data_IF_977106334874
#
_entry.id   IF_977106334874
#
_cell.length_a   1.000
_cell.length_b   1.000
_cell.length_c   1.000
_cell.angle_alpha   90.00
_cell.angle_beta   90.00
_cell.angle_gamma   90.00
#
_symmetry.space_group_name_H-M   'P 1'
#
loop_
_entity.id
_entity.type
_entity.pdbx_description
1 polymer ?
#
# COMPACT_ATOMS: atom_id res chain seq x y z
N UNK A 1 -10.15 15.44 -5.18
CA UNK A 1 -10.76 15.20 -4.11
C UNK A 1 -9.95 13.19 -4.25
N UNK A 2 -9.69 12.73 -2.82
CA UNK A 2 -9.39 11.97 -2.24
C UNK A 2 -10.74 10.82 -2.13
N UNK A 3 -11.20 10.26 -2.43
CA UNK A 3 -12.29 9.65 -2.07
C UNK A 3 -11.93 8.29 -0.59
N UNK A 4 -12.43 8.60 0.29
CA UNK A 4 -12.07 7.72 1.45
C UNK A 4 -13.21 6.38 1.94
N UNK A 5 -13.19 5.59 1.94
CA UNK A 5 -14.23 4.14 2.13
C UNK A 5 -13.96 3.65 3.44
N UNK A 6 -15.00 3.44 4.14
CA UNK A 6 -14.37 2.79 5.63
C UNK A 6 -16.26 1.88 5.68
N UNK A 7 -15.37 0.80 6.31
CA UNK A 7 -16.05 -0.21 5.77
C UNK A 7 -15.92 -1.25 7.02
N UNK A 8 -17.61 -1.42 7.39
CA UNK A 8 -17.51 -2.00 8.99
C UNK A 8 -18.44 -3.38 8.26
N UNK A 9 -17.83 -4.89 9.39
CA UNK A 9 -18.51 -5.46 9.17
C UNK A 9 -18.35 -6.73 10.42
N UNK A 10 -19.65 -7.75 10.45
CA UNK A 10 -19.35 -8.90 11.09
C UNK A 10 -18.78 -10.27 10.23
N UNK A 11 -18.07 -10.34 10.37
CA UNK A 11 -17.34 -12.11 9.89
C UNK A 11 -17.93 -12.99 11.20
N UNK A 12 -18.79 -13.79 10.17
CA UNK A 12 -19.36 -15.23 11.10
C UNK A 12 -19.13 -16.62 10.67
N UNK A 13 -18.19 -16.44 9.36
CA UNK A 13 -17.72 -17.65 8.83
C UNK A 13 -16.22 -17.50 8.52
N UNK A 14 -15.54 -18.78 8.54
CA UNK A 14 -14.33 -19.30 8.00
C UNK A 14 -14.04 -19.59 6.81
N UNK A 15 -12.81 -19.70 6.25
CA UNK A 15 -11.89 -20.29 5.13
C UNK A 15 -13.08 -20.16 4.03
N UNK A 16 -12.57 -18.36 4.25
CA UNK A 16 -12.87 -17.46 2.94
C UNK A 16 -12.10 -16.72 2.62
N UNK A 17 -12.04 -15.68 1.73
CA UNK A 17 -11.86 -14.13 1.53
C UNK A 17 -12.62 -13.56 0.93
N UNK A 18 -12.81 -12.31 1.69
CA UNK A 18 -13.47 -10.76 0.96
C UNK A 18 -12.56 -10.24 0.57
N UNK A 19 -13.13 -9.45 -0.64
CA UNK A 19 -11.97 -8.38 -1.44
C UNK A 19 -13.23 -7.43 -1.25
N UNK A 20 -12.66 -6.06 -1.69
CA UNK A 20 -13.20 -5.24 -2.24
C UNK A 20 -12.87 -4.96 -3.44
N UNK A 21 -13.62 -4.47 -4.73
CA UNK A 21 -13.82 -4.69 -6.12
C UNK A 21 -13.86 -3.38 -6.74
N UNK A 22 -13.12 -2.46 -7.41
CA UNK A 22 -13.07 -1.38 -8.26
C UNK A 22 -12.77 -1.98 -9.59
N UNK A 23 -13.52 -1.56 -10.81
CA UNK A 23 -13.68 -1.71 -12.27
C UNK A 23 -12.80 -0.15 -12.85
N UNK A 24 -11.75 -0.86 -13.12
CA UNK A 24 -10.66 0.09 -13.91
C UNK A 24 -11.16 0.92 -14.97
N UNK A 25 -11.02 2.38 -15.03
CA UNK A 25 -11.71 3.07 -16.01
C UNK A 25 -11.02 2.83 -17.78
N UNK A 26 -9.74 1.87 -17.61
CA UNK A 26 -8.96 1.99 -18.55
C UNK A 26 -8.30 0.33 -18.55
N UNK A 27 -8.10 -0.27 -19.78
CA UNK A 27 -7.09 -1.51 -19.84
C UNK A 27 -6.03 -1.83 -19.46
N UNK A 28 -5.37 -1.14 -18.19
CA UNK A 28 -4.09 -0.99 -17.96
C UNK A 28 -3.18 -2.27 -18.34
N UNK A 29 -1.77 -2.77 -18.61
CA UNK A 29 -1.97 -4.21 -18.58
C UNK A 29 -0.93 -4.62 -17.22
N UNK A 30 -1.00 -3.95 -16.23
CA UNK A 30 -0.57 -4.26 -14.91
C UNK A 30 -0.65 -3.04 -13.98
N UNK A 31 -0.26 -3.10 -13.11
CA UNK A 31 -0.20 -2.22 -12.04
C UNK A 31 1.58 -2.25 -10.97
N UNK A 32 1.47 -1.38 -10.26
CA UNK A 32 2.72 -1.23 -9.85
C UNK A 32 2.37 -0.69 -8.13
N UNK A 33 2.80 -1.27 -7.54
CA UNK A 33 2.89 -1.05 -5.79
C UNK A 33 4.02 -0.74 -5.47
N UNK A 34 3.58 -0.12 -4.21
CA UNK A 34 4.61 0.47 -2.87
C UNK A 34 4.99 -1.13 -2.14
N UNK A 35 6.16 -1.17 -2.07
CA UNK A 35 6.63 -2.16 -1.28
C UNK A 35 8.09 -1.20 -0.10
N UNK A 36 8.54 -1.76 0.43
CA UNK A 36 9.46 -1.14 1.41
C UNK A 36 10.46 -0.80 0.35
N UNK A 37 10.94 1.04 0.41
CA UNK A 37 12.14 1.62 -0.37
C UNK A 37 11.70 1.13 -2.23
N UNK A 38 10.78 1.32 -2.44
CA UNK A 38 10.75 1.09 -3.91
C UNK A 38 9.32 0.94 -4.15
N UNK A 39 8.82 0.66 -5.26
CA UNK A 39 7.95 0.37 -5.78
C UNK A 39 8.20 -0.59 -7.48
N UNK A 40 6.98 -1.46 -6.88
CA UNK A 40 7.49 -2.76 -8.05
C UNK A 40 6.19 -2.87 -9.07
N UNK A 41 6.64 -2.77 -10.52
CA UNK A 41 5.55 -3.35 -11.32
C UNK A 41 4.87 -4.82 -11.27
N UNK A 42 3.43 -4.88 -11.43
CA UNK A 42 3.47 -6.02 -11.87
C UNK A 42 2.37 -6.46 -12.70
N UNK A 43 2.77 -7.06 -13.56
CA UNK A 43 2.06 -7.54 -14.87
C UNK A 43 0.81 -8.02 -14.75
N UNK A 44 -0.10 -7.56 -15.13
CA UNK A 44 -1.45 -8.33 -15.06
C UNK A 44 -1.52 -9.82 -15.56
N UNK A 45 -1.32 -11.19 -14.64
CA UNK A 45 -1.20 -12.53 -15.40
C UNK A 45 -1.94 -12.72 -16.03
N UNK A 46 -2.02 -13.82 -17.22
CA UNK A 46 -2.70 -14.40 -18.12
C UNK A 46 -4.24 -14.97 -17.30
N UNK A 47 -5.27 -15.07 -18.16
CA UNK A 47 -6.13 -15.62 -17.05
C UNK A 47 -5.76 -17.08 -17.09
N UNK A 48 -5.81 -17.25 -15.10
CA UNK A 48 -5.17 -18.73 -14.97
C UNK A 48 -7.08 -19.93 -15.33
N UNK A 49 -6.18 -20.58 -16.08
CA UNK A 49 -7.50 -21.56 -16.09
C UNK A 49 -8.18 -21.97 -14.86
N UNK A 50 -9.70 -22.05 -14.98
CA UNK A 50 -10.19 -22.17 -13.83
C UNK A 50 -10.33 -23.43 -12.94
N UNK A 51 -10.15 -24.40 -13.91
CA UNK A 51 -10.38 -25.85 -13.55
C UNK A 51 -9.14 -26.62 -12.65
N UNK A 52 -9.94 -27.03 -11.62
CA UNK A 52 -9.32 -27.62 -10.64
C UNK A 52 -8.17 -28.85 -11.09
N UNK A 53 -8.78 -29.58 -12.18
CA UNK A 53 -7.70 -30.71 -12.68
C UNK A 53 -7.11 -29.91 -13.66
N UNK A 54 -6.60 -29.19 -14.03
CA UNK A 54 -6.00 -28.24 -14.84
C UNK A 54 -4.63 -27.85 -14.12
N UNK A 55 -5.11 -27.55 -12.66
CA UNK A 55 -4.10 -26.83 -12.25
C UNK A 55 -3.40 -28.20 -11.36
N UNK A 56 -3.54 -28.95 -10.86
CA UNK A 56 -3.22 -30.42 -10.16
C UNK A 56 -2.01 -31.17 -10.71
N UNK A 57 -2.48 -30.97 -12.29
CA UNK A 57 -1.23 -31.61 -12.90
C UNK A 57 -0.25 -30.80 -13.63
N UNK A 58 -0.44 -29.65 -13.75
CA UNK A 58 0.71 -28.58 -14.08
C UNK A 58 1.72 -28.35 -12.95
N UNK A 59 1.55 -28.16 -11.82
CA UNK A 59 2.59 -27.84 -10.48
C UNK A 59 3.76 -28.94 -10.44
N UNK A 60 4.54 -28.92 -10.72
CA UNK A 60 5.81 -29.67 -10.03
C UNK A 60 5.72 -29.62 -8.15
N UNK A 61 5.82 -30.93 -7.46
CA UNK A 61 5.75 -30.46 -6.52
C UNK A 61 7.01 -29.56 -5.75
N UNK A 62 6.13 -28.41 -5.09
CA UNK A 62 7.68 -27.27 -4.40
C UNK A 62 7.31 -26.21 -5.12
N UNK A 63 6.37 -25.78 -6.29
CA UNK A 63 6.16 -24.75 -6.84
C UNK A 63 4.70 -24.41 -6.80
N UNK A 64 4.71 -22.90 -7.11
CA UNK A 64 3.63 -22.63 -6.48
C UNK A 64 2.61 -21.40 -8.49
N UNK A 65 1.86 -21.73 -8.51
CA UNK A 65 1.13 -21.30 -9.35
C UNK A 65 0.98 -19.81 -9.65
N UNK A 66 1.57 -18.91 -10.83
CA UNK A 66 1.18 -17.64 -10.75
C UNK A 66 0.08 -16.97 -10.26
N UNK A 67 0.17 -16.49 -9.08
CA UNK A 67 -1.24 -15.46 -8.59
C UNK A 67 -1.26 -14.11 -9.11
N UNK A 68 -2.71 -13.78 -9.18
CA UNK A 68 -3.18 -12.10 -9.92
C UNK A 68 -2.85 -11.37 -8.34
N UNK A 69 -2.71 -11.67 -7.10
CA UNK A 69 -2.61 -11.16 -5.98
C UNK A 69 -1.20 -11.18 -5.50
N UNK A 70 -0.86 -9.52 -4.68
CA UNK A 70 0.46 -9.17 -4.77
C UNK A 70 0.50 -8.42 -3.08
N UNK A 71 1.79 -8.47 -2.67
CA UNK A 71 1.40 -7.61 -1.74
C UNK A 71 1.90 -6.13 -2.20
N UNK A 72 1.25 -4.81 -1.07
CA UNK A 72 1.32 -3.48 -1.14
C UNK A 72 1.78 -3.17 0.09
N UNK A 73 1.91 -1.87 0.03
CA UNK A 73 2.36 -1.62 1.64
C UNK A 73 1.07 -0.57 1.44
N UNK A 74 0.83 0.97 0.99
CA UNK A 74 0.26 1.75 1.37
C UNK A 74 -0.44 2.46 0.21
N UNK A 75 -0.44 1.86 -0.95
CA UNK A 75 -0.98 2.14 -2.39
C UNK A 75 -0.47 0.99 -3.13
N UNK A 76 -1.06 0.83 -4.62
CA UNK A 76 -0.61 0.82 -6.08
C UNK A 76 -1.85 1.57 -6.48
N UNK A 77 -1.23 1.15 -7.76
CA UNK A 77 -1.75 2.39 -9.08
C UNK A 77 -1.63 1.06 -10.24
N UNK A 78 -2.78 1.40 -10.92
CA UNK A 78 -3.16 0.66 -12.26
C UNK A 78 -3.64 2.11 -13.04
N UNK A 79 -3.27 2.32 -14.43
CA UNK A 79 -3.48 2.78 -15.10
C UNK A 79 -3.34 4.59 -15.12
N UNK A 80 -4.68 5.10 -14.81
CA UNK A 80 -4.84 6.56 -14.26
C UNK A 80 -5.18 6.19 -12.75
N UNK A 81 -5.30 5.78 -12.00
CA UNK A 81 -5.97 5.31 -11.01
C UNK A 81 -5.11 4.67 -9.60
N UNK A 82 -5.22 5.73 -8.30
CA UNK A 82 -4.28 5.06 -7.16
C UNK A 82 -5.42 4.74 -6.58
N UNK A 83 -5.09 3.48 -5.60
CA UNK A 83 -5.76 2.79 -4.99
C UNK A 83 -4.90 3.04 -3.23
N UNK A 84 -5.15 3.57 -2.33
CA UNK A 84 -4.87 3.71 -0.73
C UNK A 84 -5.41 2.64 -0.23
N UNK A 85 -4.89 2.19 0.92
CA UNK A 85 -4.78 1.23 2.24
C UNK A 85 -4.69 2.06 3.69
N UNK A 86 -5.35 1.45 4.55
CA UNK A 86 -4.48 1.19 6.04
C UNK A 86 -4.43 0.00 6.82
N UNK A 87 -3.78 -0.86 6.74
CA UNK A 87 -3.04 -1.99 6.52
C UNK A 87 -3.45 -2.94 6.01
N UNK A 88 -3.82 -3.05 4.66
CA UNK A 88 -4.70 -3.98 3.82
C UNK A 88 -3.45 -5.01 2.96
N UNK A 89 -2.75 -5.42 3.38
CA UNK A 89 -1.33 -6.19 2.56
C UNK A 89 -1.19 -6.83 1.22
N UNK A 90 -2.44 -6.80 1.02
CA UNK A 90 -2.83 -7.49 -0.43
C UNK A 90 -3.86 -6.92 -1.17
N UNK A 91 -3.52 -6.55 -2.45
CA UNK A 91 -4.10 -6.08 -3.42
C UNK A 91 -4.17 -7.38 -4.80
N UNK A 92 -5.36 -7.21 -5.34
CA UNK A 92 -5.40 -8.43 -6.77
C UNK A 92 -5.70 -7.59 -7.78
N UNK A 93 -5.69 -8.20 -9.17
CA UNK A 93 -5.69 -7.27 -10.47
C UNK A 93 -6.00 -8.83 -11.01
N UNK A 94 -7.05 -8.07 -12.33
CA UNK A 94 -7.64 -8.74 -13.83
C UNK A 94 -7.22 -7.86 -14.76
N UNK A 95 -7.85 -7.99 -15.82
CA UNK A 95 -7.41 -6.81 -17.01
C UNK A 95 -8.65 -5.65 -17.03
N UNK A 96 -9.97 -5.92 -16.31
CA UNK A 96 -10.75 -4.88 -16.25
C UNK A 96 -10.66 -4.57 -14.30
N UNK A 97 -10.17 -5.53 -13.91
CA UNK A 97 -10.76 -4.78 -12.44
C UNK A 97 -9.37 -5.17 -11.10
N UNK A 98 -9.18 -4.23 -10.18
CA UNK A 98 -8.38 -4.41 -9.50
C UNK A 98 -9.02 -4.56 -8.13
N UNK A 99 -8.74 -5.17 -6.96
CA UNK A 99 -8.92 -5.32 -5.82
C UNK A 99 -8.32 -5.27 -4.67
N UNK A 100 -8.91 -4.93 -3.19
CA UNK A 100 -8.20 -5.27 -2.07
C UNK A 100 -8.63 -6.54 -1.31
N UNK A 101 -7.93 -7.09 -0.90
CA UNK A 101 -7.97 -8.35 0.43
C UNK A 101 -8.08 -7.76 1.35
N UNK A 102 -9.68 -7.73 1.61
CA UNK A 102 -10.08 -7.06 3.16
C UNK A 102 -10.26 -7.98 4.11
N UNK A 103 -10.25 -8.96 4.28
CA UNK A 103 -10.27 -10.29 4.85
C UNK A 103 -9.72 -11.88 4.14
N UNK A 104 -9.15 -12.04 5.12
CA UNK A 104 -8.45 -13.82 4.65
C UNK A 104 -8.79 -14.61 6.22
N UNK A 105 -9.91 -14.91 5.88
CA UNK A 105 -10.15 -16.10 6.85
C UNK A 105 -9.42 -17.24 6.52
N UNK A 106 -8.63 -17.90 7.12
CA UNK A 106 -7.87 -19.36 7.03
C UNK A 106 -7.23 -19.41 8.42
N UNK A 107 -7.99 -20.81 8.90
CA UNK A 107 -7.87 -21.36 9.92
C UNK A 107 -6.89 -22.74 9.90
N UNK A 108 -5.39 -22.41 9.17
CA UNK A 108 -4.94 -23.26 8.99
C UNK A 108 -3.37 -22.77 8.46
N UNK A 109 -2.40 -22.93 9.41
CA UNK A 109 -1.08 -22.16 9.41
C UNK A 109 -0.42 -22.39 8.00
N UNK A 110 -0.76 -24.26 7.11
CA UNK A 110 -0.53 -24.59 5.91
C UNK A 110 -1.28 -25.34 5.62
N UNK A 111 -1.63 -25.47 4.43
CA UNK A 111 -2.36 -26.91 3.75
C UNK A 111 -1.33 -27.53 2.81
N UNK A 112 -1.21 -29.18 2.85
CA UNK A 112 -0.66 -29.69 1.91
C UNK A 112 -1.11 -30.04 0.78
N UNK A 113 -2.70 -29.47 0.24
CA UNK A 113 -3.20 -29.63 -0.96
C UNK A 113 -3.44 -27.99 -0.76
N UNK A 114 -3.39 -27.48 -2.05
CA UNK A 114 -2.86 -26.07 -2.16
C UNK A 114 -3.60 -26.04 -4.02
N UNK A 115 -4.80 -25.53 -5.02
CA UNK A 115 -4.92 -25.24 -6.26
C UNK A 115 -3.79 -25.07 -6.69
N UNK A 116 -3.00 -24.25 -6.18
CA UNK A 116 -1.78 -23.37 -6.56
C UNK A 116 -0.56 -24.12 -6.65
N UNK A 117 -0.39 -25.00 -5.37
CA UNK A 117 0.42 -25.57 -4.85
C UNK A 117 0.77 -27.37 -4.80
N UNK A 118 1.40 -27.99 -5.54
CA UNK A 118 1.55 -30.08 -4.87
C UNK A 118 2.38 -29.66 -3.57
N UNK A 119 1.98 -30.05 -2.69
CA UNK A 119 2.79 -29.90 -1.45
C UNK A 119 2.64 -28.73 -0.25
N UNK A 120 3.01 -29.16 0.55
CA UNK A 120 2.99 -28.48 1.73
C UNK A 120 4.25 -27.37 2.09
N UNK A 121 4.20 -26.13 2.61
CA UNK A 121 5.29 -25.17 2.55
C UNK A 121 5.37 -25.04 4.47
N UNK A 122 4.85 -26.18 5.00
CA UNK A 122 5.23 -26.28 6.58
C UNK A 122 4.02 -26.74 7.29
N UNK A 123 3.94 -26.65 8.44
CA UNK A 123 3.14 -27.49 9.51
C UNK A 123 1.61 -27.06 9.21
N UNK A 124 1.12 -28.24 9.40
CA UNK A 124 -0.79 -28.39 9.31
C UNK A 124 -0.98 -27.93 10.56
N UNK A 125 -0.85 -26.89 10.90
CA UNK A 125 -1.33 -26.15 12.26
C UNK A 125 -2.60 -25.82 12.19
N UNK A 126 -3.67 -25.78 12.85
CA UNK A 126 -4.86 -25.19 13.17
C UNK A 126 -4.57 -23.85 13.65
N UNK A 127 -4.58 -22.73 13.10
CA UNK A 127 -4.63 -21.47 13.48
C UNK A 127 -5.82 -20.85 13.57
N UNK A 128 -7.04 -21.42 14.79
CA UNK A 128 -8.32 -21.26 14.58
C UNK A 128 -8.84 -19.21 14.84
N UNK A 129 -7.87 -18.86 15.02
CA UNK A 129 -8.40 -17.15 15.49
C UNK A 129 -7.73 -16.54 14.10
N UNK A 130 -7.25 -16.79 13.27
CA UNK A 130 -6.46 -16.53 11.85
C UNK A 130 -8.09 -16.42 10.72
N UNK A 131 -9.60 -16.92 11.16
CA UNK A 131 -10.27 -16.74 11.00
C UNK A 131 -10.92 -15.63 10.72
N UNK A 132 -10.60 -14.91 12.20
CA UNK A 132 -10.89 -13.71 12.39
C UNK A 132 -12.52 -13.42 12.26
N UNK A 133 -12.74 -14.40 13.34
CA UNK A 133 -14.40 -14.40 13.59
C UNK A 133 -14.96 -12.85 14.88
N UNK A 134 -15.74 -12.12 14.16
CA UNK A 134 -16.54 -11.11 14.95
C UNK A 134 -16.41 -10.01 14.27
N UNK A 135 -16.25 -8.60 14.58
CA UNK A 135 -16.07 -7.56 13.92
C UNK A 135 -15.06 -6.95 13.36
N UNK A 136 -14.79 -6.73 12.18
CA UNK A 136 -14.05 -6.23 11.35
C UNK A 136 -14.58 -4.72 11.13
N UNK A 137 -13.13 -3.48 10.79
CA UNK A 137 -12.97 -2.25 10.55
C UNK A 137 -12.24 -2.13 9.32
N UNK A 138 -12.34 -1.56 8.53
CA UNK A 138 -10.94 -1.58 7.31
C UNK A 138 -11.41 -0.23 6.78
N UNK A 139 -10.28 0.33 6.25
CA UNK A 139 -10.35 1.64 5.87
C UNK A 139 -9.34 1.66 4.70
N UNK A 140 -9.94 2.59 3.10
CA UNK A 140 -9.24 2.72 2.28
C UNK A 140 -9.73 3.40 1.17
N UNK A 141 -9.10 3.74 0.33
CA UNK A 141 -8.84 4.93 -0.83
C UNK A 141 -8.97 4.57 -1.97
N UNK A 142 -9.39 5.53 -3.03
CA UNK A 142 -9.15 6.20 -4.33
C UNK A 142 -9.09 7.45 -5.10
N UNK A 143 -8.43 7.99 -5.62
CA UNK A 143 -7.93 9.06 -6.21
C UNK A 143 -7.59 8.34 -8.00
N UNK A 144 -8.03 9.65 -8.87
CA UNK A 144 -7.08 9.67 -10.07
C UNK A 144 -5.78 10.08 -9.93
N UNK A 145 -4.91 9.89 -10.73
CA UNK A 145 -3.46 10.10 -10.75
C UNK A 145 -3.11 11.08 -10.93
N UNK A 146 -3.96 12.04 -11.90
CA UNK A 146 -3.85 13.32 -12.46
C UNK A 146 -4.16 14.43 -11.29
N UNK A 147 -4.82 14.10 -10.32
CA UNK A 147 -5.15 14.57 -8.83
C UNK A 147 -3.23 15.15 -8.14
N UNK A 148 -2.47 14.48 -8.64
CA UNK A 148 -0.98 14.76 -8.19
C UNK A 148 -1.04 16.22 -8.88
N UNK A 149 -1.51 16.18 -9.61
CA UNK A 149 -1.17 17.56 -10.91
C UNK A 149 -1.74 18.60 -10.56
N UNK A 150 -2.85 18.52 -10.20
CA UNK A 150 -3.51 19.52 -9.62
C UNK A 150 -3.44 20.80 -8.45
N UNK A 151 -2.49 20.25 -7.60
CA UNK A 151 -2.11 20.25 -6.41
C UNK A 151 -1.53 21.95 -7.46
N UNK A 152 -2.13 23.51 -6.56
CA UNK A 152 -1.45 24.33 -6.94
C UNK A 152 -0.05 25.04 -6.83
N UNK A 153 0.60 24.11 -5.29
CA UNK A 153 1.42 24.28 -5.04
C UNK A 153 2.51 24.75 -6.12
N UNK A 154 3.36 25.82 -5.40
CA UNK A 154 4.67 25.93 -6.31
C UNK A 154 5.75 24.28 -5.73
N UNK A 155 6.18 23.73 -7.40
CA UNK A 155 6.49 22.91 -7.31
C UNK A 155 5.92 21.30 -7.76
N UNK A 156 5.08 21.77 -8.34
CA UNK A 156 3.89 20.36 -8.38
C UNK A 156 4.35 20.41 -10.10
N UNK A 157 4.77 21.37 -10.80
CA UNK A 157 4.83 21.32 -12.13
C UNK A 157 5.46 20.04 -12.46
N UNK A 158 5.50 19.01 -13.31
CA UNK A 158 6.65 17.91 -13.81
C UNK A 158 6.76 17.10 -13.03
N UNK A 159 5.83 16.40 -12.33
CA UNK A 159 5.18 14.72 -12.61
C UNK A 159 5.20 14.35 -13.45
N UNK A 160 5.83 14.28 -14.57
CA UNK A 160 5.69 13.07 -15.20
C UNK A 160 5.99 11.43 -15.06
N UNK A 161 6.14 11.48 -13.52
CA UNK A 161 6.69 10.32 -13.09
C UNK A 161 5.17 9.67 -12.16
N UNK A 162 4.52 8.29 -12.63
CA UNK A 162 3.04 8.09 -11.96
C UNK A 162 3.20 7.95 -10.91
N UNK A 163 4.67 7.20 -10.24
CA UNK A 163 5.21 7.02 -9.11
C UNK A 163 5.42 7.87 -8.02
N UNK A 164 5.69 9.24 -8.06
CA UNK A 164 5.82 10.10 -6.93
C UNK A 164 5.03 10.53 -7.08
N UNK A 165 3.70 11.02 -7.93
CA UNK A 165 1.94 11.37 -7.93
C UNK A 165 1.66 10.30 -6.90
N UNK A 166 1.41 8.97 -7.04
CA UNK A 166 0.66 8.21 -6.35
C UNK A 166 1.39 8.31 -4.56
N UNK A 167 2.50 8.62 -4.23
CA UNK A 167 3.61 8.94 -3.23
C UNK A 167 2.87 9.84 -2.50
N UNK A 168 2.92 10.88 -3.59
CA UNK A 168 2.20 12.02 -2.63
C UNK A 168 1.41 11.68 -2.43
N UNK A 169 -0.35 11.31 -3.11
CA UNK A 169 -1.45 11.16 -2.93
C UNK A 169 -1.92 10.00 -1.53
N UNK A 170 -0.47 9.21 -1.82
CA UNK A 170 -0.70 8.11 -0.36
C UNK A 170 0.02 8.87 1.26
N UNK A 171 0.34 9.93 0.88
CA UNK A 171 1.11 10.98 2.04
C UNK A 171 -0.77 12.09 2.28
N UNK A 172 -1.21 12.65 1.37
CA UNK A 172 -2.07 13.23 1.81
C UNK A 172 -3.34 12.26 2.31
N UNK A 173 -3.48 11.25 1.62
CA UNK A 173 -4.31 10.22 2.40
C UNK A 173 -4.07 9.48 3.62
N UNK A 174 -2.79 9.23 4.33
CA UNK A 174 -2.31 8.59 5.81
C UNK A 174 -2.20 10.41 6.40
N UNK A 175 -1.95 11.48 5.70
CA UNK A 175 -1.75 13.02 6.34
C UNK A 175 -2.54 12.80 7.39
N UNK A 176 -2.68 12.35 8.45
CA UNK A 176 -3.27 12.84 9.58
C UNK A 176 -2.72 14.17 10.43
N UNK A 177 -3.86 15.07 10.77
CA UNK A 177 -3.34 16.22 11.81
C UNK A 177 -3.00 15.57 12.90
N UNK A 178 -1.71 15.36 13.40
CA UNK A 178 -1.48 14.64 14.86
C UNK A 178 -1.43 15.85 15.65
N UNK A 179 -2.46 15.82 16.42
CA UNK A 179 -2.35 16.76 17.96
C UNK A 179 -1.76 16.19 18.88
N UNK A 180 -1.09 16.69 19.66
CA UNK A 180 -0.17 16.54 20.41
C UNK A 180 -0.57 17.59 21.93
N UNK A 181 -0.69 16.98 22.91
CA UNK A 181 -0.67 17.51 24.30
C UNK A 181 1.02 17.99 24.91
N UNK A 182 0.42 19.35 25.06
CA UNK A 182 1.59 19.90 25.80
C UNK A 182 1.46 20.12 27.14
N UNK A 183 2.90 19.80 27.85
CA UNK A 183 2.52 19.68 29.11
C UNK A 183 2.15 20.34 30.21
N UNK A 184 1.37 20.74 30.74
CA UNK A 184 0.79 22.03 31.48
C UNK A 184 2.05 22.79 32.30
N UNK A 185 2.27 23.83 31.47
CA UNK A 185 3.91 24.62 32.28
C UNK A 185 4.79 24.93 31.23
N UNK A 186 4.13 24.28 29.83
CA UNK A 186 4.92 24.65 28.52
C UNK A 186 4.86 26.13 27.88
N UNK A 187 6.25 26.61 27.95
CA UNK A 187 5.72 28.46 27.11
C UNK A 187 5.35 28.58 25.82
N UNK A 188 4.44 29.49 25.84
CA UNK A 188 4.05 29.88 24.25
C UNK A 188 5.50 30.15 23.28
N UNK A 189 6.06 30.42 24.10
CA UNK A 189 7.42 30.09 23.07
C UNK A 189 7.40 29.06 21.96
N UNK A 190 7.64 28.08 22.71
CA UNK A 190 7.70 26.72 21.74
C UNK A 190 6.37 27.04 20.95
N UNK A 191 5.51 27.49 20.91
CA UNK A 191 4.53 27.92 19.92
C UNK A 191 4.62 28.43 18.32
N UNK A 192 5.78 29.28 18.58
CA UNK A 192 5.76 30.21 17.39
C UNK A 192 6.73 29.20 16.10
N UNK A 193 7.24 28.08 16.41
CA UNK A 193 7.61 27.42 15.62
C UNK A 193 6.64 26.65 14.61
N UNK A 194 5.33 26.44 15.12
CA UNK A 194 4.53 25.25 14.50
C UNK A 194 3.62 26.13 13.22
N UNK A 195 3.59 27.38 12.78
CA UNK A 195 3.13 27.86 11.26
C UNK A 195 4.69 28.10 10.61
N UNK A 196 6.24 27.26 10.68
CA UNK A 196 6.91 27.21 10.36
C UNK A 196 7.25 25.81 9.18
N UNK A 197 7.83 25.71 8.34
CA UNK A 197 8.25 24.21 7.81
C UNK A 197 9.34 23.91 8.74
N UNK A 198 10.11 22.65 9.43
CA UNK A 198 11.55 22.59 9.89
C UNK A 198 12.55 22.59 8.81
N UNK A 199 11.87 22.11 7.19
CA UNK A 199 12.80 21.51 6.12
C UNK A 199 12.11 21.76 5.11
N UNK A 200 12.32 22.33 4.27
CA UNK A 200 11.99 22.24 2.51
C UNK A 200 12.60 21.37 2.02
N UNK A 201 12.18 20.26 0.91
CA UNK A 201 12.87 19.51 -0.02
C UNK A 201 12.61 20.16 -1.35
N UNK A 202 13.42 20.74 -1.98
CA UNK A 202 13.50 21.19 -3.49
C UNK A 202 12.25 20.28 -4.62
N UNK A 203 12.96 19.19 -4.17
CA UNK A 203 12.42 17.96 -4.87
C UNK A 203 11.39 16.97 -4.83
N UNK A 204 10.31 16.97 -5.00
CA UNK A 204 8.90 16.37 -4.87
C UNK A 204 9.16 14.56 -5.28
N UNK A 205 10.35 13.98 -6.34
CA UNK A 205 10.44 12.91 -6.12
C UNK A 205 11.14 11.95 -5.32
N UNK A 206 11.37 13.37 -4.12
CA UNK A 206 12.04 12.79 -2.54
C UNK A 206 11.24 12.60 -1.77
N UNK A 207 10.49 11.64 -1.24
CA UNK A 207 9.94 11.50 -0.14
C UNK A 207 10.32 11.35 1.32
N UNK A 208 9.78 12.36 2.27
CA UNK A 208 10.19 12.37 3.66
C UNK A 208 9.75 10.76 4.37
N UNK A 209 10.84 10.32 4.81
CA UNK A 209 10.86 9.23 5.61
C UNK A 209 11.02 8.97 7.09
N UNK A 210 11.49 10.11 7.58
CA UNK A 210 11.85 10.04 9.06
C UNK A 210 12.36 11.35 9.52
N UNK A 211 11.90 11.84 10.56
CA UNK A 211 13.00 12.90 10.96
C UNK A 211 13.10 12.47 13.22
N UNK A 212 14.38 12.29 13.22
CA UNK A 212 14.56 11.66 14.55
C UNK A 212 16.44 12.26 15.27
N UNK A 213 16.18 11.95 16.52
CA UNK A 213 17.60 12.31 17.29
C UNK A 213 17.92 10.64 17.54
N UNK A 214 19.35 10.58 16.91
CA UNK A 214 19.98 9.41 17.12
C UNK A 214 21.52 9.92 17.86
N UNK A 215 21.77 8.07 18.58
CA UNK A 215 22.76 8.09 18.81
C UNK A 215 23.35 9.31 20.56
N UNK A 216 24.69 8.97 21.04
CA UNK A 216 25.14 9.57 22.34
C UNK A 216 25.49 10.89 21.79
N UNK A 217 25.39 11.38 20.93
CA UNK A 217 25.98 13.23 20.69
C UNK A 217 24.45 13.55 20.08
N UNK A 218 23.25 13.44 20.30
CA UNK A 218 22.20 13.92 20.07
C UNK A 218 22.06 14.20 18.04
N UNK A 219 22.73 13.98 17.34
CA UNK A 219 22.49 13.78 16.32
C UNK A 219 21.20 13.79 15.94
N UNK A 220 20.76 14.71 15.09
CA UNK A 220 19.51 14.71 14.36
C UNK A 220 19.58 14.36 12.71
N UNK A 221 18.80 13.45 12.46
CA UNK A 221 18.64 12.62 10.99
C UNK A 221 17.63 12.76 10.51
N UNK A 222 17.53 13.10 9.19
CA UNK A 222 16.76 13.03 8.51
C UNK A 222 16.98 12.18 7.27
N UNK A 223 15.68 11.08 6.92
CA UNK A 223 16.01 10.46 6.58
C UNK A 223 14.61 10.66 5.09
N UNK A 224 15.32 10.17 3.56
CA UNK A 224 14.84 10.95 2.53
C UNK A 224 14.79 9.33 1.58
N UNK A 225 13.70 9.45 0.73
CA UNK A 225 13.75 8.35 -0.09
C UNK A 225 13.93 8.70 -1.49
N UNK A 226 14.87 8.44 -2.69
CA UNK A 226 14.65 9.09 -4.10
C UNK A 226 14.06 7.64 -4.85
N UNK A 227 12.57 7.58 -4.93
CA UNK A 227 11.75 7.00 -5.86
C UNK A 227 11.76 7.28 -7.76
N UNK A 228 12.41 8.09 -7.79
CA UNK A 228 12.55 8.34 -9.29
C UNK A 228 13.32 7.51 -9.86
N UNK A 229 14.32 6.43 -9.75
CA UNK A 229 14.96 5.81 -10.58
C UNK A 229 16.41 6.64 -11.12
N UNK A 230 16.25 8.15 -10.68
CA UNK A 230 17.57 9.03 -11.43
C UNK A 230 18.05 9.54 -10.42
N UNK A 231 19.26 9.87 -10.37
CA UNK A 231 20.38 11.05 -9.43
C UNK A 231 19.57 12.14 -9.36
N UNK A 232 19.25 12.71 -8.33
CA UNK A 232 18.77 14.19 -8.59
C UNK A 232 19.98 14.91 -7.16
N UNK A 233 20.02 16.14 -7.87
CA UNK A 233 20.20 17.06 -6.60
C UNK A 233 19.32 17.57 -5.38
N UNK A 234 19.72 17.51 -4.60
CA UNK A 234 19.00 17.97 -3.44
C UNK A 234 19.48 19.42 -2.91
N UNK A 235 18.64 20.65 -2.80
CA UNK A 235 18.66 21.36 -1.80
C UNK A 235 17.69 21.34 -0.79
N UNK A 236 18.25 21.18 0.50
CA UNK A 236 17.15 21.62 1.86
C UNK A 236 17.66 22.62 2.57
N UNK A 237 16.23 23.30 2.70
CA UNK A 237 16.29 24.97 2.87
C UNK A 237 16.04 24.81 4.64
#
# INVERSE_FOLDING_TARGET
PIVFFHTEFENKVGEHRLEVVFNKSGSAAGAVSENHFSSIGRACPAPVLNTVAEKADLQPLGHEAPSSRYPCQRFFYSGEEVYFNSGLPEFGQAANQVSYTILRAVGNLSRVRLLGRGGGAGPCLLTPEANCLGPQEVSYGWAPLALASLTEEPGFAGLDEPDAGARQLAEIYEGNLRGFWLPEGAEPAALEFLDRSLFEISDRRISFQAFYQAGPDNCLVLRLLNSSGQDLKLDIG
#
